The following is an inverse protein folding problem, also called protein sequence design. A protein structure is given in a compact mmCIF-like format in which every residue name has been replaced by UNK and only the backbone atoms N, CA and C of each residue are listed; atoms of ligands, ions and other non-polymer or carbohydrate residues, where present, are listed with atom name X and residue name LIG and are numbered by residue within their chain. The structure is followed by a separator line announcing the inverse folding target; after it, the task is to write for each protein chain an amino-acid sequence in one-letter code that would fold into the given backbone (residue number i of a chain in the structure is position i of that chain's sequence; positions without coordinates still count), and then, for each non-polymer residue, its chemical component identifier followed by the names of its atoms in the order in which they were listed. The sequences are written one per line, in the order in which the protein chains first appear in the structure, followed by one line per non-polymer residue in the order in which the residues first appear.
data_IF_423749453752
#
_entry.id   IF_423749453752
#
_cell.length_a   1.000
_cell.length_b   1.000
_cell.length_c   1.000
_cell.angle_alpha   90.00
_cell.angle_beta   90.00
_cell.angle_gamma   90.00
#
_symmetry.space_group_name_H-M   'P 1'
#
loop_
_entity.id
_entity.type
_entity.pdbx_description
1 polymer ?
#
# COMPACT_ATOMS: atom_id res chain seq x y z
N UNK A 1 -25.48 10.84 8.86
CA UNK A 1 -24.65 11.83 8.87
C UNK A 1 -23.34 11.28 8.28
N UNK A 2 -22.39 12.26 7.11
CA UNK A 2 -21.54 11.70 6.62
C UNK A 2 -20.72 11.66 8.05
N UNK A 3 -19.64 10.96 8.16
CA UNK A 3 -18.33 11.13 8.50
C UNK A 3 -17.07 11.15 7.84
N UNK A 4 -16.65 12.55 7.77
CA UNK A 4 -15.67 11.94 7.03
C UNK A 4 -14.22 11.79 8.24
N UNK A 5 -14.00 10.84 6.50
CA UNK A 5 -13.37 9.81 6.92
C UNK A 5 -11.56 10.96 7.83
N UNK A 6 -11.48 10.70 9.18
CA UNK A 6 -10.36 10.95 8.95
C UNK A 6 -9.07 10.17 9.30
N UNK A 7 -8.25 10.12 8.10
CA UNK A 7 -6.83 9.38 8.12
C UNK A 7 -5.96 8.80 8.96
N UNK A 8 -6.04 10.56 10.11
CA UNK A 8 -5.21 10.89 11.31
C UNK A 8 -5.90 10.12 12.60
N UNK A 9 -7.35 9.85 12.94
CA UNK A 9 -7.95 9.41 14.02
C UNK A 9 -8.92 8.48 13.79
N UNK A 10 -9.07 7.70 13.30
CA UNK A 10 -9.68 6.43 12.88
C UNK A 10 -8.42 5.58 12.70
N UNK A 11 -9.07 4.13 13.23
CA UNK A 11 -7.75 2.92 13.20
C UNK A 11 -7.89 2.56 11.65
N UNK A 12 -6.67 3.21 11.14
CA UNK A 12 -6.86 3.20 9.35
C UNK A 12 -5.18 2.40 8.89
N UNK A 13 -6.06 1.32 8.02
CA UNK A 13 -4.32 0.77 7.79
C UNK A 13 -3.57 1.52 6.70
N UNK A 14 -2.51 1.73 6.64
CA UNK A 14 -2.00 2.76 5.17
C UNK A 14 -1.46 1.50 4.53
N UNK A 15 -1.09 0.82 3.18
CA UNK A 15 -1.00 -0.10 2.39
C UNK A 15 -0.12 0.75 0.98
N UNK A 16 1.05 0.80 1.27
CA UNK A 16 2.23 1.12 0.29
C UNK A 16 2.72 0.47 -0.69
N UNK A 17 3.11 1.32 -2.37
CA UNK A 17 3.26 0.27 -2.89
C UNK A 17 4.43 0.77 -3.18
N UNK A 18 5.86 -0.03 -4.34
CA UNK A 18 7.21 0.17 -4.40
C UNK A 18 7.43 1.78 -4.62
N UNK A 19 6.25 2.59 -5.73
CA UNK A 19 6.58 3.47 -6.23
C UNK A 19 6.10 4.89 -5.14
N UNK A 20 5.33 4.46 -4.04
CA UNK A 20 6.32 5.62 -2.98
C UNK A 20 7.44 6.01 -2.24
N UNK A 21 8.10 4.49 -1.93
CA UNK A 21 9.79 4.69 -1.56
C UNK A 21 9.85 4.92 -2.94
N UNK A 22 10.13 4.73 -3.95
CA UNK A 22 10.94 5.60 -4.97
C UNK A 22 10.90 6.21 -5.27
N UNK A 23 9.60 7.16 -5.13
CA UNK A 23 9.62 8.53 -5.43
C UNK A 23 10.14 9.57 -4.60
N UNK A 24 10.18 8.99 -2.92
CA UNK A 24 11.34 9.52 -2.30
C UNK A 24 12.58 9.40 -2.60
N UNK A 25 13.07 8.77 -3.37
CA UNK A 25 14.63 8.11 -3.61
C UNK A 25 15.12 7.75 -2.39
N UNK A 26 16.56 8.01 -2.66
CA UNK A 26 17.34 7.29 -1.49
C UNK A 26 17.48 7.91 0.02
N UNK A 27 17.67 7.53 1.01
CA UNK A 27 17.47 8.12 2.53
C UNK A 27 18.32 9.30 2.82
N UNK A 28 19.45 9.80 1.84
CA UNK A 28 19.28 11.23 2.10
C UNK A 28 18.80 12.20 1.18
N UNK A 29 17.76 11.97 0.73
CA UNK A 29 17.13 12.85 0.28
C UNK A 29 15.36 13.17 0.76
N UNK A 30 15.39 14.64 1.32
CA UNK A 30 14.58 15.43 2.11
C UNK A 30 13.14 14.45 2.06
N UNK A 31 12.69 14.18 0.65
CA UNK A 31 11.17 13.23 0.33
C UNK A 31 11.29 12.41 1.71
N UNK A 32 12.45 11.19 1.58
CA UNK A 32 12.32 10.68 2.99
C UNK A 32 12.17 10.58 3.77
N UNK A 33 13.04 11.53 4.39
CA UNK A 33 12.81 11.85 6.17
C UNK A 33 11.57 12.77 6.05
N UNK A 34 11.30 13.71 4.95
CA UNK A 34 9.88 13.82 5.59
C UNK A 34 8.60 12.89 5.34
N UNK A 35 8.80 11.66 4.53
CA UNK A 35 7.65 10.66 5.33
C UNK A 35 8.00 9.77 5.98
N UNK A 36 9.31 9.85 6.38
CA UNK A 36 9.44 9.12 8.16
C UNK A 36 9.46 9.97 9.14
N UNK A 37 8.89 11.48 9.18
CA UNK A 37 8.38 12.28 10.19
C UNK A 37 7.02 12.40 9.67
N UNK A 38 6.12 12.50 9.09
CA UNK A 38 4.93 12.20 8.57
C UNK A 38 4.43 11.10 9.25
N UNK A 39 5.32 9.75 9.08
CA UNK A 39 4.91 8.89 9.87
C UNK A 39 4.51 9.19 11.26
N UNK A 40 5.91 9.39 11.84
CA UNK A 40 6.17 9.59 13.49
C UNK A 40 5.43 10.22 13.86
N UNK A 41 4.69 11.81 13.41
CA UNK A 41 4.17 12.53 13.92
C UNK A 41 2.69 12.02 13.74
N UNK A 42 2.16 11.22 13.09
CA UNK A 42 0.73 10.61 12.95
C UNK A 42 0.56 9.59 13.55
N UNK A 43 1.46 8.86 14.26
CA UNK A 43 1.37 7.74 14.77
C UNK A 43 1.28 6.43 14.01
N UNK A 44 1.40 6.80 12.83
CA UNK A 44 1.39 5.91 11.52
C UNK A 44 2.98 4.64 11.12
N UNK A 45 2.49 3.59 10.83
CA UNK A 45 2.75 2.68 10.46
C UNK A 45 2.67 2.35 8.80
N UNK A 46 3.29 2.08 7.90
CA UNK A 46 2.73 1.61 6.40
C UNK A 46 3.34 0.34 6.37
N UNK A 47 1.74 -0.19 5.92
CA UNK A 47 2.10 -2.05 5.66
C UNK A 47 2.87 -1.89 4.01
N UNK A 48 3.20 -2.92 3.73
CA UNK A 48 4.03 -2.92 2.76
C UNK A 48 3.56 -4.37 2.55
N UNK A 49 3.02 -4.99 1.14
CA UNK A 49 3.46 -6.67 1.10
C UNK A 49 4.49 -7.13 0.78
N UNK A 50 4.90 -8.30 1.04
CA UNK A 50 6.17 -8.92 0.38
C UNK A 50 6.62 -8.90 -0.28
N UNK A 51 5.85 -9.11 -1.38
CA UNK A 51 6.45 -9.03 -3.06
C UNK A 51 7.10 -7.32 -3.23
N UNK A 52 6.42 -6.52 -2.30
CA UNK A 52 6.67 -4.92 -2.73
C UNK A 52 8.05 -4.75 -1.30
N UNK A 53 7.91 -5.33 -0.73
CA UNK A 53 9.51 -5.46 0.28
C UNK A 53 10.76 -6.10 -0.63
N UNK A 54 10.38 -7.41 -1.25
CA UNK A 54 11.33 -8.17 -2.11
C UNK A 54 11.85 -7.10 -3.57
N UNK A 55 10.42 -6.71 -4.41
CA UNK A 55 11.21 -4.69 -5.45
C UNK A 55 11.88 -4.08 -4.46
N UNK A 56 11.88 -3.71 -3.71
CA UNK A 56 12.51 -2.46 -2.66
C UNK A 56 14.02 -2.94 -2.77
N UNK A 57 14.47 -3.96 -2.75
CA UNK A 57 15.49 -5.13 -2.51
C UNK A 57 15.67 -5.60 -0.83
N UNK A 58 14.72 -5.48 -0.34
CA UNK A 58 14.39 -6.64 1.32
C UNK A 58 15.08 -8.01 0.64
N UNK A 59 15.13 -8.49 -0.58
CA UNK A 59 15.72 -9.78 -0.65
C UNK A 59 17.55 -10.00 -0.39
N UNK A 60 17.93 -11.15 0.50
CA UNK A 60 19.18 -11.53 0.89
C UNK A 60 20.18 -11.56 -0.03
N UNK A 61 20.08 -11.30 -1.11
CA UNK A 61 20.93 -11.91 -2.54
C UNK A 61 21.19 -10.41 -3.43
N UNK A 62 20.29 -9.16 -3.42
CA UNK A 62 21.16 -8.05 -4.19
C UNK A 62 21.62 -7.22 -3.58
N UNK A 63 23.09 -7.37 -3.80
CA UNK A 63 24.04 -6.26 -3.72
C UNK A 63 24.04 -5.05 -2.76
N UNK A 64 24.68 -5.02 -1.74
CA UNK A 64 25.22 -3.84 -1.07
C UNK A 64 24.94 -4.49 0.56
N UNK A 65 26.16 -4.74 1.44
CA UNK A 65 25.55 -5.05 2.65
C UNK A 65 25.89 -3.17 3.56
N UNK A 66 24.85 -2.58 3.71
CA UNK A 66 24.95 -1.42 4.02
C UNK A 66 23.73 -0.73 3.66
N UNK A 67 22.72 -1.42 4.60
CA UNK A 67 21.06 -1.08 4.65
C UNK A 67 20.70 0.10 3.42
N UNK A 68 19.85 -0.88 2.53
CA UNK A 68 18.44 -0.82 1.83
C UNK A 68 17.82 -0.01 2.94
N UNK A 69 17.48 1.15 2.20
CA UNK A 69 16.32 2.06 2.79
C UNK A 69 15.49 1.67 3.52
N UNK A 70 14.09 0.74 2.96
CA UNK A 70 13.06 0.17 3.47
C UNK A 70 13.76 -0.80 4.37
N UNK A 71 14.63 -1.41 5.07
CA UNK A 71 15.04 -2.24 6.10
C UNK A 71 15.47 -1.09 7.43
N UNK A 72 15.98 -0.01 7.07
CA UNK A 72 15.85 0.90 8.19
C UNK A 72 14.76 1.75 8.39
N UNK A 73 13.51 1.66 7.43
CA UNK A 73 12.31 1.84 7.91
C UNK A 73 11.58 1.33 8.48
N UNK A 74 12.23 -0.57 8.40
CA UNK A 74 11.48 -1.18 9.18
C UNK A 74 12.08 -1.38 10.49
N UNK A 75 13.31 -1.10 10.75
CA UNK A 75 14.56 -1.30 12.20
C UNK A 75 13.72 -0.08 12.98
N UNK A 76 13.31 0.80 12.66
CA UNK A 76 12.79 2.54 13.11
C UNK A 76 11.14 2.48 13.60
N UNK A 77 10.49 1.13 12.81
CA UNK A 77 8.96 0.89 13.05
C UNK A 77 8.09 1.66 12.32
N UNK A 78 8.29 2.45 11.56
CA UNK A 78 7.73 3.13 10.47
C UNK A 78 6.96 2.31 8.97
N UNK A 79 7.52 1.16 9.00
CA UNK A 79 7.62 0.48 8.22
C UNK A 79 7.39 -0.98 8.62
N UNK A 80 6.20 -1.47 8.40
CA UNK A 80 6.12 -3.48 8.25
C UNK A 80 5.41 -3.98 7.13
N UNK A 81 6.19 -5.06 7.45
CA UNK A 81 5.65 -6.02 6.22
C UNK A 81 4.77 -7.20 6.67
N UNK A 82 3.64 -6.91 5.85
CA UNK A 82 2.38 -7.97 5.59
C UNK A 82 2.71 -9.61 5.77
N UNK A 83 1.95 -10.41 6.14
CA UNK A 83 1.98 -12.05 5.66
C UNK A 83 2.06 -11.97 4.47
N UNK A 84 1.88 -13.30 3.90
CA UNK A 84 1.46 -13.28 2.37
C UNK A 84 0.01 -13.26 2.33
N UNK A 85 -0.35 -13.52 1.35
CA UNK A 85 -2.00 -13.47 1.45
C UNK A 85 -2.48 -15.00 1.73
N UNK A 86 -3.34 -14.67 2.45
CA UNK A 86 -4.26 -15.98 2.90
C UNK A 86 -5.34 -16.34 1.68
N UNK A 87 -4.60 -17.00 0.86
CA UNK A 87 -5.31 -17.53 -0.68
C UNK A 87 -6.94 -18.29 -0.21
N UNK A 88 -6.79 -18.73 0.49
CA UNK A 88 -7.92 -19.99 1.29
C UNK A 88 -9.45 -18.98 1.95
N UNK A 89 -9.12 -17.61 1.62
CA UNK A 89 -10.16 -16.79 2.54
C UNK A 89 -11.06 -16.21 1.06
N UNK A 90 -12.03 -16.53 0.71
CA UNK A 90 -12.41 -16.39 -0.53
C UNK A 90 -12.84 -14.84 -0.52
N UNK A 91 -12.71 -14.04 0.29
CA UNK A 91 -13.26 -12.41 0.15
C UNK A 91 -11.72 -12.25 -0.93
N UNK A 92 -10.55 -12.78 0.04
CA UNK A 92 -9.28 -12.11 -0.79
C UNK A 92 -9.12 -12.43 -2.15
N UNK A 93 -9.43 -13.91 -2.74
CA UNK A 93 -8.98 -14.38 -3.74
C UNK A 93 -9.92 -13.70 -4.60
N UNK A 94 -11.29 -13.31 -4.39
CA UNK A 94 -12.27 -11.98 -5.24
C UNK A 94 -11.89 -11.01 -4.91
N UNK A 95 -11.55 -10.17 -4.20
CA UNK A 95 -11.14 -8.85 -4.31
C UNK A 95 -9.67 -9.09 -5.23
N UNK A 96 -8.89 -9.82 -5.15
CA UNK A 96 -7.36 -9.97 -6.09
C UNK A 96 -7.91 -9.96 -6.92
N UNK A 97 -9.42 -10.59 -7.95
CA UNK A 97 -9.61 -11.04 -8.99
C UNK A 97 -10.12 -10.14 -9.48
N UNK A 98 -11.27 -9.18 -9.08
CA UNK A 98 -11.93 -7.82 -9.25
C UNK A 98 -10.54 -6.99 -9.62
N UNK A 99 -9.82 -6.72 -8.84
CA UNK A 99 -8.48 -5.93 -9.11
C UNK A 99 -7.77 -6.13 -10.41
N UNK A 100 -7.26 -7.33 -10.60
CA UNK A 100 -6.55 -8.04 -11.40
C UNK A 100 -7.96 -7.59 -13.27
N UNK A 101 -8.95 -7.39 -13.45
CA UNK A 101 -10.04 -7.48 -13.97
C UNK A 101 -9.87 -6.04 -14.47
N UNK A 102 -10.30 -5.56 -13.40
CA UNK A 102 -10.32 -3.94 -13.64
C UNK A 102 -9.30 -3.28 -14.39
N UNK A 103 -8.01 -3.37 -13.69
CA UNK A 103 -6.53 -2.96 -14.78
C UNK A 103 -6.84 -3.39 -15.69
N UNK A 104 -7.12 -4.54 -15.95
CA UNK A 104 -6.52 -5.13 -17.62
C UNK A 104 -7.85 -4.35 -18.45
N UNK A 105 -8.97 -3.49 -17.67
CA UNK A 105 -9.81 -2.67 -18.55
C UNK A 105 -9.60 -1.89 -18.91
N UNK A 106 -9.04 -0.84 -17.65
CA UNK A 106 -8.51 0.62 -17.61
C UNK A 106 -7.38 0.67 -18.68
N UNK A 107 -6.27 -0.51 -17.85
CA UNK A 107 -5.14 0.14 -18.44
C UNK A 107 -5.18 -0.92 -20.28
N UNK A 108 -4.33 -0.29 -20.93
CA UNK A 108 -4.08 -0.70 -22.28
C UNK A 108 -2.63 -1.69 -21.69
N UNK A 109 -2.33 -2.17 -20.61
CA UNK A 109 -1.26 -3.22 -20.21
C UNK A 109 -2.04 -4.40 -20.29
N UNK A 110 -1.05 -5.71 -20.55
CA UNK A 110 -1.55 -6.84 -20.75
C UNK A 110 -1.53 -7.28 -19.16
N UNK A 111 -2.22 -8.42 -19.23
CA UNK A 111 -2.53 -8.93 -17.76
C UNK A 111 -1.16 -9.78 -17.26
N UNK A 112 -0.34 -10.08 -18.14
CA UNK A 112 1.41 -10.49 -17.60
C UNK A 112 1.91 -9.30 -16.89
N UNK A 113 1.50 -8.07 -17.80
CA UNK A 113 2.09 -6.79 -16.33
C UNK A 113 1.54 -6.17 -15.71
N UNK A 114 0.04 -6.56 -15.48
CA UNK A 114 -0.88 -6.35 -14.46
C UNK A 114 0.11 -6.89 -12.91
N UNK A 115 0.91 -5.74 -12.17
CA UNK A 115 1.47 -6.44 -11.32
C UNK A 115 1.11 -7.04 -10.32
N UNK A 116 1.22 -8.53 -9.72
CA UNK A 116 1.31 -9.13 -8.82
C UNK A 116 1.09 -8.23 -7.18
N UNK A 117 2.05 -6.90 -7.15
CA UNK A 117 2.20 -6.13 -6.26
C UNK A 117 0.59 -5.68 -6.00
N UNK A 118 -0.10 -4.75 -7.40
CA UNK A 118 -1.34 -4.09 -7.24
C UNK A 118 -2.54 -4.86 -6.45
N UNK A 119 -2.50 -6.30 -7.21
CA UNK A 119 -2.98 -7.38 -6.19
C UNK A 119 -3.08 -7.48 -4.47
N UNK A 120 -1.81 -7.37 -4.84
CA UNK A 120 -1.06 -7.96 -2.96
C UNK A 120 -1.69 -6.68 -1.93
N UNK A 121 -1.49 -5.30 -2.38
CA UNK A 121 -2.31 -4.29 -1.83
C UNK A 121 -3.48 -4.16 -1.65
N UNK A 122 -4.19 -4.65 -2.56
CA UNK A 122 -5.69 -5.37 -2.28
C UNK A 122 -5.63 -6.11 -0.90
N UNK A 123 -5.02 -7.06 -1.16
CA UNK A 123 -5.20 -8.28 -0.56
C UNK A 123 -4.69 -7.82 1.39
N UNK A 124 -3.63 -6.87 1.18
CA UNK A 124 -3.62 -6.56 2.24
C UNK A 124 -4.63 -5.44 3.28
N UNK A 125 -5.30 -4.65 2.50
CA UNK A 125 -6.20 -4.10 2.96
C UNK A 125 -7.31 -4.97 3.53
N UNK A 126 -7.86 -5.75 2.24
CA UNK A 126 -8.92 -6.39 2.52
C UNK A 126 -8.78 -7.08 4.06
N UNK A 127 -8.05 -7.73 3.85
CA UNK A 127 -7.83 -8.76 5.06
C UNK A 127 -7.89 -8.30 6.72
N UNK A 128 -7.27 -6.95 6.46
CA UNK A 128 -7.01 -6.20 7.90
C UNK A 128 -8.65 -5.39 8.11
N UNK A 129 -9.26 -5.54 7.24
CA UNK A 129 -10.59 -5.16 6.90
C UNK A 129 -11.59 -6.19 7.21
N UNK A 130 -11.40 -7.22 7.15
CA UNK A 130 -11.92 -8.64 7.16
C UNK A 130 -12.17 -8.75 8.74
N UNK A 131 -10.56 -9.02 8.98
CA UNK A 131 -10.57 -9.26 10.16
C UNK A 131 -11.05 -8.40 11.55
N UNK A 132 -11.46 -7.35 11.21
CA UNK A 132 -12.07 -6.40 11.89
C UNK A 132 -10.75 -5.48 12.83
N UNK A 133 -9.77 -5.72 12.61
CA UNK A 133 -8.68 -4.97 13.36
C UNK A 133 -8.64 -3.29 12.92
N UNK A 134 -8.65 -2.44 12.11
CA UNK A 134 -9.27 -1.95 11.74
C UNK A 134 -10.66 -1.37 10.97
N UNK A 135 -10.54 -0.14 11.24
CA UNK A 135 -11.87 0.51 10.39
C UNK A 135 -11.74 0.37 8.99
N UNK A 136 -10.98 1.33 8.40
CA UNK A 136 -10.63 2.28 7.09
C UNK A 136 -9.47 1.60 6.54
N UNK A 137 -8.83 1.63 5.05
CA UNK A 137 -7.89 1.20 4.65
C UNK A 137 -7.24 2.35 3.61
N UNK A 138 -6.27 2.98 3.89
CA UNK A 138 -5.72 4.51 2.78
C UNK A 138 -4.69 3.36 1.55
N UNK A 139 -5.20 3.45 0.57
CA UNK A 139 -3.97 2.86 -0.25
C UNK A 139 -3.26 3.55 -0.72
N UNK A 140 -1.65 3.43 -0.88
CA UNK A 140 -0.67 4.69 -1.42
C UNK A 140 -0.17 3.70 -2.37
N UNK A 141 -0.42 4.39 -3.61
CA UNK A 141 0.79 4.11 -5.13
C UNK A 141 0.96 5.36 -5.74
N UNK A 142 1.79 5.21 -6.38
CA UNK A 142 1.74 6.26 -7.56
C UNK A 142 0.93 6.21 -8.78
N UNK A 143 0.62 4.76 -8.99
CA UNK A 143 -0.18 4.42 -10.36
C UNK A 143 -1.99 4.43 -9.95
N UNK A 144 -2.14 5.51 -10.45
CA UNK A 144 -3.90 5.72 -9.90
C UNK A 144 -4.57 5.03 -10.66
N UNK A 145 -4.40 4.42 -11.80
CA UNK A 145 -4.73 3.28 -12.30
C UNK A 145 -5.58 2.06 -11.49
N UNK A 146 -4.14 1.52 -10.62
CA UNK A 146 -4.16 0.59 -9.75
C UNK A 146 -4.92 0.95 -8.29
N UNK A 147 -4.85 2.20 -7.73
CA UNK A 147 -5.03 2.38 -6.69
C UNK A 147 -6.83 3.17 -6.96
N UNK A 148 -7.77 3.41 -7.93
CA UNK A 148 -8.67 3.31 -8.17
C UNK A 148 -9.50 2.03 -8.54
N UNK A 149 -8.42 0.89 -9.01
CA UNK A 149 -8.81 -0.28 -9.46
C UNK A 149 -9.06 -1.43 -7.78
N UNK A 150 -8.25 -0.81 -7.06
CA UNK A 150 -8.30 -1.27 -5.39
C UNK A 150 -9.61 -0.98 -4.86
N UNK A 151 -9.96 0.35 -5.13
CA UNK A 151 -10.66 1.36 -4.32
C UNK A 151 -11.93 0.63 -4.88
N UNK A 152 -11.98 0.31 -6.01
CA UNK A 152 -13.51 -0.37 -6.75
C UNK A 152 -13.55 -1.83 -6.26
N UNK A 153 -12.85 -2.57 -6.06
CA UNK A 153 -12.72 -3.77 -6.26
C UNK A 153 -13.31 -4.03 -4.21
N UNK A 154 -12.68 -3.09 -3.46
CA UNK A 154 -12.76 -3.01 -1.88
C UNK A 154 -14.33 -2.53 -2.16
N UNK A 155 -15.03 -1.74 -2.72
CA UNK A 155 -16.48 -1.10 -2.65
C UNK A 155 -17.36 -2.36 -3.20
N UNK A 156 -17.08 -2.98 -4.26
CA UNK A 156 -17.80 -4.11 -4.59
C UNK A 156 -17.88 -5.42 -3.89
N UNK A 157 -17.35 -5.28 -2.88
CA UNK A 157 -16.73 -6.70 -1.84
C UNK A 157 -17.26 -6.17 -0.72
N UNK A 158 -18.14 -5.06 -0.38
CA UNK A 158 -18.92 -4.27 0.91
C UNK A 158 -18.03 -4.24 1.62
N UNK A 159 -17.21 -3.37 1.18
CA UNK A 159 -16.26 -2.08 2.47
C UNK A 159 -16.26 -0.90 1.39
N UNK A 160 -17.24 -0.70 0.73
CA UNK A 160 -17.39 0.73 0.75
C UNK A 160 -17.37 2.13 1.62
N UNK A 161 -16.69 3.03 1.38
CA UNK A 161 -16.25 4.04 2.21
C UNK A 161 -15.77 3.90 3.28
N UNK A 162 -14.97 2.67 3.07
CA UNK A 162 -13.77 1.82 4.12
C UNK A 162 -12.53 2.37 3.68
N UNK A 163 -12.29 2.00 2.13
CA UNK A 163 -11.45 2.21 1.88
C UNK A 163 -11.33 3.72 0.74
N UNK A 164 -10.03 4.32 0.87
CA UNK A 164 -9.57 5.65 -0.14
C UNK A 164 -8.33 5.15 -0.61
N UNK A 165 -7.86 6.05 -1.73
CA UNK A 165 -6.88 6.22 -2.58
C UNK A 165 -5.98 7.34 -2.10
N UNK A 166 -4.88 7.57 -1.75
CA UNK A 166 -4.05 8.53 -1.83
C UNK A 166 -3.00 8.56 -2.67
N UNK A 167 -2.63 9.13 -3.79
CA UNK A 167 -1.83 9.53 -4.74
C UNK A 167 -0.50 9.95 -4.00
N UNK A 168 0.85 8.61 -3.78
CA UNK A 168 2.04 9.24 -3.42
C UNK A 168 2.27 10.07 -3.65
N UNK A 169 2.77 10.68 -5.08
CA UNK A 169 3.40 11.99 -5.34
C UNK A 169 2.50 13.17 -4.74
N UNK A 170 1.52 13.03 -4.44
CA UNK A 170 0.99 14.19 -3.92
C UNK A 170 1.02 14.36 -2.36
N UNK A 171 0.96 12.82 -1.79
CA UNK A 171 1.49 12.80 -0.44
C UNK A 171 2.84 13.16 -0.23
N UNK A 172 3.64 12.86 -1.10
CA UNK A 172 4.90 13.25 -1.33
C UNK A 172 5.19 15.13 -1.14
N UNK A 173 4.26 15.08 -1.79
CA UNK A 173 4.28 17.14 -2.33
C UNK A 173 3.62 17.87 -0.89
N UNK A 174 2.32 17.13 -0.03
CA UNK A 174 2.30 17.25 0.77
C UNK A 174 2.63 17.36 1.97
N UNK A 175 3.62 16.70 2.28
CA UNK A 175 5.05 16.48 3.58
C UNK A 175 6.07 17.04 3.12
N UNK A 176 6.16 17.67 2.05
CA UNK A 176 7.93 18.18 1.84
C UNK A 176 7.82 19.65 2.15
#
# INVERSE_FOLDING_TARGET
MNRSFNPIEESVVWVADTGLFVACGRQQNNKYTALERFAQRNDLSFVIPQRVYDELGGAPNRSTPGQTPINSAIDTGWVTVAEEPDYTNSTVARVMDDVRTHIAQSSNRREDQIEKADTALAAVAVERLDAGDIEFACIVTTDIDAGEGIVSALSRNGFDERVQFKNGFELIEEIA
#
